data_IF_671850748120
#
_entry.id   IF_671850748120
#
_cell.length_a   1.000
_cell.length_b   1.000
_cell.length_c   1.000
_cell.angle_alpha   90.00
_cell.angle_beta   90.00
_cell.angle_gamma   90.00
#
_symmetry.space_group_name_H-M   'P 1'
#
loop_
_entity.id
_entity.type
_entity.pdbx_description
1 polymer ?
#
# COMPACT_ATOMS: atom_id res chain seq x y z
N UNK A 1 58.53 -31.41 55.84
CA UNK A 1 58.51 -30.06 57.28
C UNK A 1 59.15 -28.91 56.75
N UNK A 2 58.54 -27.86 57.56
CA UNK A 2 59.24 -26.58 57.11
C UNK A 2 59.25 -25.72 55.90
N UNK A 3 59.66 -24.46 55.94
CA UNK A 3 58.71 -23.45 56.50
C UNK A 3 58.81 -21.98 55.47
N UNK A 4 57.68 -21.11 55.62
CA UNK A 4 57.83 -19.89 55.34
C UNK A 4 58.57 -19.41 54.92
N UNK A 5 58.99 -18.46 53.66
CA UNK A 5 58.93 -17.14 53.55
C UNK A 5 58.46 -15.92 53.20
N UNK A 6 58.43 -14.66 53.01
CA UNK A 6 58.36 -13.41 52.62
C UNK A 6 59.03 -12.73 52.46
N UNK A 7 59.93 -11.39 52.15
CA UNK A 7 59.63 -10.54 50.95
C UNK A 7 61.54 -10.26 50.25
N UNK A 8 61.21 -9.59 49.36
CA UNK A 8 61.36 -8.21 49.71
C UNK A 8 61.10 -7.01 48.74
N UNK A 9 60.72 -5.71 49.49
CA UNK A 9 60.35 -4.25 48.33
C UNK A 9 60.91 -4.87 47.15
N UNK A 10 60.65 -3.30 45.98
CA UNK A 10 61.28 -2.68 45.85
C UNK A 10 60.49 -1.56 44.40
N UNK A 11 60.41 -0.78 45.08
CA UNK A 11 59.98 0.93 43.56
C UNK A 11 60.02 0.85 42.46
N UNK A 12 58.89 1.18 41.72
CA UNK A 12 58.87 2.15 40.90
C UNK A 12 58.25 2.23 39.63
N UNK A 13 57.21 3.22 39.46
CA UNK A 13 56.69 3.23 38.13
C UNK A 13 54.90 3.21 38.07
N UNK A 14 54.52 4.27 38.10
CA UNK A 14 53.04 4.93 37.50
C UNK A 14 52.56 3.92 36.26
N UNK A 15 51.32 3.32 36.12
CA UNK A 15 50.75 2.68 34.63
C UNK A 15 49.43 3.52 35.32
N UNK A 16 49.34 3.94 34.27
CA UNK A 16 47.99 4.99 33.66
C UNK A 16 46.54 3.93 33.72
N UNK A 17 45.52 4.01 33.96
CA UNK A 17 44.28 3.84 33.04
C UNK A 17 43.47 2.22 33.20
N UNK A 18 43.13 1.57 33.85
CA UNK A 18 41.88 1.17 33.49
C UNK A 18 40.72 1.47 33.65
N UNK A 19 40.25 2.01 32.43
CA UNK A 19 39.05 2.30 31.68
C UNK A 19 37.99 0.86 31.85
N UNK A 20 37.03 1.10 33.06
CA UNK A 20 36.02 0.13 33.06
C UNK A 20 35.65 -0.43 31.48
N UNK A 21 36.31 -1.50 31.20
CA UNK A 21 35.26 -2.54 30.34
C UNK A 21 34.08 -2.75 30.54
N UNK A 22 33.26 -2.15 29.64
CA UNK A 22 31.88 -2.02 30.13
C UNK A 22 31.19 -4.21 29.26
N UNK A 23 31.23 -4.81 30.51
CA UNK A 23 31.01 -5.99 30.03
C UNK A 23 29.55 -6.01 29.30
N UNK A 24 29.36 -6.36 28.13
CA UNK A 24 28.67 -6.61 26.87
C UNK A 24 27.24 -7.51 27.33
N UNK A 25 27.49 -8.19 27.90
CA UNK A 25 26.68 -9.69 28.59
C UNK A 25 25.73 -8.61 29.11
N UNK A 26 26.12 -7.80 30.29
CA UNK A 26 25.23 -7.10 31.23
C UNK A 26 24.18 -5.75 30.06
N UNK A 27 24.84 -5.42 29.25
CA UNK A 27 23.90 -4.26 28.51
C UNK A 27 22.59 -4.22 28.39
N UNK A 28 21.69 -3.82 29.05
CA UNK A 28 20.25 -3.89 28.43
C UNK A 28 19.85 -2.80 27.49
N UNK A 29 19.96 -3.40 26.09
CA UNK A 29 19.60 -2.95 25.14
C UNK A 29 18.20 -2.70 24.81
N UNK A 30 17.40 -1.59 25.01
CA UNK A 30 16.26 -1.46 25.30
C UNK A 30 15.98 -1.20 23.54
N UNK A 31 16.60 -1.45 22.43
CA UNK A 31 16.06 -1.87 21.18
C UNK A 31 17.49 -2.55 20.38
N UNK A 32 16.48 -3.90 20.51
CA UNK A 32 17.32 -4.72 19.56
C UNK A 32 17.23 -4.28 18.23
N UNK A 33 18.00 -4.61 17.13
CA UNK A 33 17.84 -4.57 15.46
C UNK A 33 16.92 -5.95 15.26
N UNK A 34 16.98 -7.07 15.98
CA UNK A 34 15.95 -7.79 15.48
C UNK A 34 14.71 -7.93 15.88
N UNK A 35 14.38 -7.07 16.08
CA UNK A 35 12.84 -6.91 16.81
C UNK A 35 12.05 -5.99 15.40
N UNK A 36 11.70 -6.25 14.65
CA UNK A 36 10.83 -6.11 13.26
C UNK A 36 10.16 -4.68 13.48
N UNK A 37 10.29 -3.58 13.73
CA UNK A 37 9.47 -2.57 13.90
C UNK A 37 7.88 -2.60 13.39
N UNK A 38 7.03 -3.11 14.51
CA UNK A 38 5.52 -3.27 14.85
C UNK A 38 4.72 -2.90 13.97
N UNK A 39 5.40 -1.52 13.48
CA UNK A 39 4.55 -0.57 12.42
C UNK A 39 4.94 -1.44 10.64
N UNK A 40 5.44 -2.15 10.57
CA UNK A 40 6.10 -3.10 9.49
C UNK A 40 4.48 -4.02 9.13
N UNK A 41 4.35 -4.78 10.34
CA UNK A 41 2.84 -6.12 10.56
C UNK A 41 1.90 -5.47 10.45
N UNK A 42 1.41 -3.83 10.37
CA UNK A 42 0.02 -3.33 10.35
C UNK A 42 -0.70 -4.03 8.77
N UNK A 43 -1.11 -4.74 9.29
CA UNK A 43 -2.59 -4.85 8.09
C UNK A 43 -3.63 -3.93 8.02
N UNK A 44 -3.34 -3.02 6.72
CA UNK A 44 -3.89 -1.93 6.46
C UNK A 44 -5.17 -1.90 6.90
N UNK A 45 -5.45 -1.09 8.70
CA UNK A 45 -6.90 -0.70 8.99
C UNK A 45 -7.67 -0.13 7.78
N UNK A 46 -7.18 -0.13 6.67
CA UNK A 46 -8.20 0.26 6.05
C UNK A 46 -8.86 -0.93 4.84
N UNK A 47 -8.50 -2.22 5.62
CA UNK A 47 -9.44 -3.38 5.21
C UNK A 47 -10.54 -3.97 5.33
N UNK A 48 -10.89 -2.40 6.74
CA UNK A 48 -12.54 -2.61 7.09
C UNK A 48 -13.63 -2.00 6.36
N UNK A 49 -13.91 -3.08 5.51
CA UNK A 49 -14.98 -2.97 4.08
C UNK A 49 -15.91 -2.68 4.61
N UNK A 50 -17.17 -1.81 4.87
CA UNK A 50 -18.46 -2.16 5.11
C UNK A 50 -18.80 -2.88 3.64
N UNK A 51 -19.29 -3.93 4.21
CA UNK A 51 -20.59 -4.48 2.97
C UNK A 51 -21.13 -3.69 2.20
N UNK A 52 -21.81 -2.29 2.58
CA UNK A 52 -22.10 -1.58 1.35
C UNK A 52 -21.30 -1.12 0.63
N UNK A 53 -19.77 -1.08 0.75
CA UNK A 53 -18.93 -0.62 -0.30
C UNK A 53 -18.55 -1.57 -1.53
N UNK A 54 -18.85 -2.75 -1.09
CA UNK A 54 -19.00 -3.76 -2.17
C UNK A 54 -19.68 -4.12 -3.17
N UNK A 55 -21.37 -3.33 -2.56
CA UNK A 55 -22.06 -3.76 -3.32
C UNK A 55 -22.41 -2.28 -4.04
N UNK A 56 -21.86 -1.12 -3.69
CA UNK A 56 -22.02 0.07 -4.32
C UNK A 56 -21.32 0.54 -5.24
N UNK A 57 -20.14 -0.33 -5.12
CA UNK A 57 -18.75 0.75 -6.32
C UNK A 57 -19.47 0.55 -7.95
N UNK A 58 -20.29 -0.76 -8.19
CA UNK A 58 -20.47 -0.72 -9.75
C UNK A 58 -21.23 0.09 -10.10
N UNK A 59 -22.79 0.33 -9.47
CA UNK A 59 -23.34 2.00 -9.30
C UNK A 59 -22.79 2.92 -9.18
N UNK A 60 -21.33 3.27 -9.00
CA UNK A 60 -20.67 4.48 -8.77
C UNK A 60 -20.29 4.19 -10.05
N UNK A 61 -19.10 3.41 -10.54
CA UNK A 61 -18.43 2.83 -11.81
C UNK A 61 -19.15 3.07 -13.04
N UNK A 62 -20.97 2.72 -12.81
CA UNK A 62 -21.56 3.30 -13.86
C UNK A 62 -22.08 4.41 -13.99
N UNK A 63 -22.15 5.12 -12.65
CA UNK A 63 -22.45 6.55 -13.23
C UNK A 63 -21.44 7.47 -13.59
N UNK A 64 -20.39 7.02 -12.94
CA UNK A 64 -19.36 7.47 -14.00
C UNK A 64 -19.12 7.60 -15.30
N UNK A 65 -19.65 6.19 -15.50
CA UNK A 65 -19.10 5.95 -17.48
C UNK A 65 -20.37 7.09 -17.75
N UNK A 66 -21.69 6.92 -17.50
CA UNK A 66 -22.81 7.77 -17.77
C UNK A 66 -22.36 9.38 -18.04
N UNK A 67 -21.77 9.88 -16.52
CA UNK A 67 -21.40 11.45 -16.68
C UNK A 67 -20.20 11.55 -17.76
N UNK A 68 -19.17 10.72 -17.75
CA UNK A 68 -18.14 10.79 -18.92
C UNK A 68 -18.84 10.65 -20.17
N UNK A 69 -20.49 9.75 -20.54
CA UNK A 69 -20.47 9.71 -22.06
C UNK A 69 -21.62 11.05 -22.26
N UNK A 70 -22.51 11.49 -21.12
CA UNK A 70 -22.88 12.71 -21.35
C UNK A 70 -21.84 13.84 -21.78
N UNK A 71 -21.10 13.81 -21.37
CA UNK A 71 -19.94 14.97 -21.19
C UNK A 71 -19.06 14.55 -22.53
N UNK A 72 -18.97 13.48 -23.03
CA UNK A 72 -18.28 13.30 -24.38
C UNK A 72 -18.32 12.72 -25.57
N UNK A 73 -19.47 13.75 -26.15
CA UNK A 73 -20.81 13.28 -26.93
C UNK A 73 -19.95 12.92 -28.79
N UNK A 74 -18.90 13.58 -28.97
CA UNK A 74 -18.01 13.74 -30.04
C UNK A 74 -16.42 13.80 -30.33
N UNK A 75 -15.77 13.40 -31.41
CA UNK A 75 -14.49 13.65 -31.23
C UNK A 75 -13.47 12.39 -30.54
N UNK A 76 -12.49 12.94 -30.33
CA UNK A 76 -11.37 11.72 -29.66
C UNK A 76 -11.51 11.24 -28.35
N UNK A 77 -12.14 11.73 -27.61
CA UNK A 77 -12.69 11.82 -26.10
C UNK A 77 -13.74 10.49 -26.20
N UNK A 78 -14.73 11.18 -27.20
CA UNK A 78 -15.77 9.87 -27.29
C UNK A 78 -14.88 8.54 -27.49
N UNK A 79 -14.25 8.18 -28.50
CA UNK A 79 -13.52 6.94 -28.74
C UNK A 79 -13.07 6.45 -27.87
N UNK A 80 -11.93 7.48 -26.84
CA UNK A 80 -11.66 6.68 -25.97
C UNK A 80 -12.42 6.34 -24.85
N UNK A 81 -13.34 6.79 -24.73
CA UNK A 81 -14.76 6.67 -23.85
C UNK A 81 -15.21 5.02 -24.41
N UNK A 82 -15.76 5.08 -25.56
CA UNK A 82 -16.17 3.61 -25.96
C UNK A 82 -14.89 2.82 -25.83
N UNK A 83 -13.41 2.82 -26.12
CA UNK A 83 -12.71 1.90 -25.91
C UNK A 83 -12.40 1.29 -24.16
N UNK A 84 -12.84 2.41 -23.59
CA UNK A 84 -12.57 2.45 -22.09
C UNK A 84 -13.88 1.53 -21.80
N UNK A 85 -15.09 1.64 -22.01
CA UNK A 85 -15.96 1.10 -21.95
C UNK A 85 -16.29 -0.56 -22.02
N UNK A 86 -15.63 -0.76 -23.18
CA UNK A 86 -15.24 -2.37 -23.77
C UNK A 86 -14.37 -3.11 -22.95
N UNK A 87 -13.20 -1.82 -22.25
CA UNK A 87 -12.33 -2.91 -21.59
C UNK A 87 -12.74 -3.11 -19.79
N UNK A 88 -13.48 -1.95 -19.13
CA UNK A 88 -13.94 -2.31 -17.95
C UNK A 88 -15.54 -3.56 -17.91
N UNK A 89 -16.00 -4.16 -19.46
CA UNK A 89 -17.17 -4.74 -19.06
C UNK A 89 -16.42 -6.38 -18.49
N UNK A 90 -15.16 -6.82 -18.89
CA UNK A 90 -15.22 -7.79 -17.66
C UNK A 90 -15.03 -7.54 -16.06
N UNK A 91 -14.96 -6.44 -16.05
CA UNK A 91 -15.17 -6.27 -13.96
C UNK A 91 -16.04 -6.28 -13.53
N UNK A 92 -17.24 -5.96 -14.80
CA UNK A 92 -18.61 -5.81 -14.16
C UNK A 92 -19.49 -6.63 -14.81
N UNK A 93 -19.31 -7.75 -15.78
CA UNK A 93 -19.65 -9.06 -15.62
C UNK A 93 -18.94 -10.24 -14.61
N UNK A 94 -17.76 -10.17 -14.52
CA UNK A 94 -16.83 -11.43 -13.40
C UNK A 94 -17.43 -11.33 -11.94
N UNK A 95 -17.70 -9.77 -11.24
CA UNK A 95 -18.05 -9.21 -10.53
C UNK A 95 -19.28 -9.90 -9.98
N UNK A 96 -20.34 -10.03 -11.09
CA UNK A 96 -21.65 -11.01 -10.79
C UNK A 96 -21.83 -12.37 -10.82
N UNK A 97 -20.33 -13.28 -11.18
CA UNK A 97 -19.66 -14.09 -10.61
C UNK A 97 -19.39 -15.00 -9.57
N UNK A 98 -18.92 -13.77 -9.14
CA UNK A 98 -18.11 -14.33 -7.53
C UNK A 98 -16.41 -14.79 -7.45
N UNK A 99 -16.15 -14.17 -8.82
CA UNK A 99 -14.66 -14.47 -9.31
C UNK A 99 -13.59 -13.51 -8.90
N UNK A 100 -13.69 -12.64 -8.20
CA UNK A 100 -12.75 -11.83 -7.74
C UNK A 100 -12.44 -12.02 -6.21
N UNK A 101 -11.03 -11.75 -6.14
CA UNK A 101 -10.84 -11.85 -4.62
C UNK A 101 -11.52 -10.25 -3.95
N UNK A 102 -11.71 -10.81 -2.74
CA UNK A 102 -12.51 -9.82 -2.19
C UNK A 102 -11.32 -8.57 -1.88
N UNK A 103 -10.21 -8.49 -1.59
CA UNK A 103 -9.60 -7.24 -1.24
C UNK A 103 -9.23 -6.94 -2.83
N UNK A 104 -9.22 -7.34 -3.95
CA UNK A 104 -9.32 -6.34 -5.13
C UNK A 104 -10.82 -5.50 -5.11
N UNK A 105 -11.79 -6.27 -5.10
CA UNK A 105 -13.29 -5.72 -5.03
C UNK A 105 -12.49 -4.56 -3.98
N UNK A 106 -12.24 -4.87 -2.62
CA UNK A 106 -12.21 -3.39 -1.90
C UNK A 106 -11.51 -1.91 -2.69
N UNK A 107 -10.24 -2.95 -3.04
CA UNK A 107 -9.43 -1.25 -3.77
C UNK A 107 -10.31 -0.59 -4.69
N UNK A 108 -10.96 -1.85 -5.58
CA UNK A 108 -11.81 -0.88 -6.46
C UNK A 108 -13.14 -0.48 -6.49
N UNK A 109 -13.76 -0.70 -5.51
CA UNK A 109 -14.52 0.32 -4.48
C UNK A 109 -13.90 1.33 -4.03
N UNK A 110 -12.80 1.34 -3.09
CA UNK A 110 -12.35 2.67 -3.08
C UNK A 110 -11.59 3.80 -3.38
N UNK A 111 -11.05 3.07 -5.29
CA UNK A 111 -11.10 4.23 -5.96
C UNK A 111 -12.12 4.61 -6.80
N UNK A 112 -13.35 3.81 -7.12
CA UNK A 112 -14.79 4.90 -7.64
C UNK A 112 -15.48 5.12 -6.56
N UNK A 113 -15.15 5.05 -5.16
CA UNK A 113 -15.23 6.34 -4.23
C UNK A 113 -14.46 7.77 -4.62
N UNK A 114 -12.87 7.58 -4.11
CA UNK A 114 -12.30 8.88 -4.96
C UNK A 114 -12.66 9.54 -6.00
N UNK A 115 -13.24 8.71 -7.19
CA UNK A 115 -13.33 9.56 -8.18
C UNK A 115 -14.79 10.48 -7.82
N UNK A 116 -15.81 9.79 -7.13
CA UNK A 116 -16.85 10.39 -7.21
C UNK A 116 -16.55 11.60 -6.33
N UNK A 117 -15.55 11.43 -5.15
CA UNK A 117 -15.77 12.60 -4.22
C UNK A 117 -14.49 13.89 -5.22
N UNK A 118 -14.07 13.24 -6.17
CA UNK A 118 -12.60 14.06 -6.90
C UNK A 118 -11.76 13.86 -6.12
N UNK A 119 -11.14 13.39 -5.65
CA UNK A 119 -10.20 12.76 -5.13
C UNK A 119 -8.68 11.78 -6.52
N UNK A 120 -8.62 12.80 -7.02
CA UNK A 120 -7.83 12.20 -8.56
C UNK A 120 -6.68 11.87 -7.91
N UNK A 121 -5.84 12.33 -6.90
CA UNK A 121 -4.33 11.57 -6.85
C UNK A 121 -4.78 10.49 -6.18
N UNK A 122 -5.31 10.16 -5.22
CA UNK A 122 -5.82 9.48 -4.17
C UNK A 122 -6.29 7.85 -5.14
N UNK A 123 -7.06 8.52 -6.12
CA UNK A 123 -7.74 7.59 -7.23
C UNK A 123 -6.61 6.67 -8.01
N UNK A 124 -5.93 7.60 -8.17
CA UNK A 124 -4.19 7.30 -9.23
C UNK A 124 -3.36 6.42 -7.88
N UNK A 125 -3.06 6.62 -6.78
CA UNK A 125 -2.47 6.39 -5.97
C UNK A 125 -3.30 4.73 -5.26
N UNK A 126 -4.52 4.15 -5.93
CA UNK A 126 -5.44 2.94 -5.24
C UNK A 126 -4.86 2.21 -6.73
N UNK A 127 -5.09 2.94 -7.91
CA UNK A 127 -4.82 2.75 -9.18
C UNK A 127 -3.51 1.76 -9.43
N UNK A 128 -2.60 2.29 -9.21
CA UNK A 128 -1.12 2.18 -9.22
C UNK A 128 -0.52 1.00 -8.03
N UNK A 129 -1.57 0.71 -6.89
CA UNK A 129 -1.06 -0.59 -6.04
C UNK A 129 -1.93 -1.54 -6.97
N UNK A 130 -2.94 -1.48 -7.54
CA UNK A 130 -3.99 -2.34 -7.92
C UNK A 130 -2.92 -3.06 -9.70
N UNK A 131 -2.43 -2.17 -10.23
CA UNK A 131 -1.17 -2.61 -10.93
C UNK A 131 -0.39 -3.18 -10.53
N UNK A 132 0.19 -2.95 -9.79
CA UNK A 132 1.38 -3.92 -9.28
C UNK A 132 1.53 -5.05 -8.90
N UNK A 133 0.16 -5.65 -8.37
CA UNK A 133 -0.54 -6.80 -7.39
C UNK A 133 -1.31 -7.28 -8.21
N UNK A 134 -2.02 -7.24 -9.42
CA UNK A 134 -3.02 -7.89 -10.08
C UNK A 134 -3.15 -7.68 -11.50
N UNK A 135 -1.73 -6.99 -11.95
CA UNK A 135 -1.96 -6.46 -13.37
C UNK A 135 -2.08 -7.61 -14.49
N UNK A 136 -1.02 -8.85 -13.51
CA UNK A 136 -0.72 -9.96 -14.46
C UNK A 136 -2.84 -11.23 -14.99
N UNK A 137 -3.73 -11.05 -13.98
CA UNK A 137 -4.69 -10.92 -14.36
C UNK A 137 -5.75 -10.25 -14.78
N UNK A 138 -5.68 -9.16 -14.58
CA UNK A 138 -6.55 -8.25 -14.61
C UNK A 138 -6.14 -6.76 -15.36
N UNK A 139 -5.44 -6.58 -16.07
CA UNK A 139 -4.39 -5.88 -16.90
C UNK A 139 -5.33 -4.76 -17.72
N UNK A 140 -6.47 -6.01 -18.48
CA UNK A 140 -7.17 -5.21 -19.57
C UNK A 140 -8.22 -4.15 -19.24
N UNK A 141 -8.65 -4.41 -17.60
CA UNK A 141 -9.63 -3.51 -17.22
C UNK A 141 -9.26 -2.39 -16.34
N UNK A 142 -7.84 -2.73 -15.86
CA UNK A 142 -6.75 -2.13 -15.17
C UNK A 142 -6.50 -0.74 -16.16
N UNK A 143 -6.03 -1.12 -17.21
CA UNK A 143 -5.66 -0.08 -18.32
C UNK A 143 -6.76 1.07 -18.67
N UNK A 144 -8.06 -0.03 -18.80
CA UNK A 144 -9.40 0.66 -18.95
C UNK A 144 -9.54 1.49 -17.64
N UNK A 145 -9.41 1.35 -15.86
CA UNK A 145 -9.41 2.11 -15.02
C UNK A 145 -8.98 3.44 -14.96
N UNK A 146 -7.59 3.51 -15.49
CA UNK A 146 -6.21 4.59 -15.88
C UNK A 146 -6.82 5.27 -16.84
N UNK A 147 -7.30 5.18 -17.47
CA UNK A 147 -8.37 6.21 -18.59
C UNK A 147 -9.76 6.95 -17.80
N UNK A 148 -10.08 5.53 -17.45
CA UNK A 148 -11.31 6.38 -16.70
C UNK A 148 -10.96 7.76 -15.96
N UNK A 149 -9.86 7.63 -14.58
CA UNK A 149 -9.43 8.44 -13.89
C UNK A 149 -9.33 9.27 -14.93
N UNK A 150 -8.38 9.55 -15.95
CA UNK A 150 -8.50 10.88 -17.02
C UNK A 150 -9.00 11.46 -17.21
N UNK A 151 -10.86 10.79 -18.23
CA UNK A 151 -11.44 11.11 -18.61
C UNK A 151 -12.51 11.60 -17.51
N UNK A 152 -12.76 11.11 -16.35
CA UNK A 152 -13.32 11.66 -15.19
C UNK A 152 -12.99 13.04 -14.75
N UNK A 153 -11.48 13.03 -14.38
CA UNK A 153 -10.81 14.18 -14.58
C UNK A 153 -11.36 15.85 -15.30
N UNK A 154 -11.17 15.05 -16.73
CA UNK A 154 -11.62 15.91 -17.78
C UNK A 154 -12.76 16.05 -17.80
N UNK A 155 -13.92 15.44 -17.16
CA UNK A 155 -15.57 15.64 -17.40
C UNK A 155 -15.64 17.11 -16.46
N UNK A 156 -14.94 16.87 -15.37
CA UNK A 156 -14.87 17.82 -13.86
C UNK A 156 -14.26 19.20 -13.87
N UNK A 157 -13.82 19.27 -15.55
CA UNK A 157 -12.81 20.34 -15.37
C UNK A 157 -13.56 21.38 -16.10
#
# INVERSE_FOLDING_TARGET
MNPTTTPPHDNGVTVMEKEKLSDFRNAIFENHWNDPPKKIFHKNKDEELHDLDLVQWQARLQALLENCQATFTTGPNKRILLDTNKRLQPLLETSQAEQFDKPVLVSVGQLCQALHEQEWDKASDIHQKLMTSEYERHGNWLLGMKRLIDLSQKAAA
#
